data_IF_866747743477
#
_entry.id   IF_866747743477
#
_cell.length_a   1.000
_cell.length_b   1.000
_cell.length_c   1.000
_cell.angle_alpha   90.00
_cell.angle_beta   90.00
_cell.angle_gamma   90.00
#
_symmetry.space_group_name_H-M   'P 1'
#
loop_
_entity.id
_entity.type
_entity.pdbx_description
1 polymer ?
#
# COMPACT_ATOMS: atom_id res chain seq x y z
N UNK A 1 -54.01 -7.93 -7.69
CA UNK A 1 -53.28 -8.79 -8.98
C UNK A 1 -53.29 -8.03 -9.70
N UNK A 2 -51.90 -8.34 -10.52
CA UNK A 2 -50.70 -8.36 -10.42
C UNK A 2 -49.53 -7.26 -10.74
N UNK A 3 -48.40 -6.89 -10.18
CA UNK A 3 -47.63 -6.01 -10.20
C UNK A 3 -47.16 -6.62 -11.50
N UNK A 4 -46.71 -5.82 -12.87
CA UNK A 4 -46.15 -5.81 -13.83
C UNK A 4 -44.60 -5.46 -13.83
N UNK A 5 -44.02 -6.62 -12.97
CA UNK A 5 -42.58 -6.27 -13.01
C UNK A 5 -41.73 -6.08 -14.46
N UNK A 6 -40.86 -4.67 -14.24
CA UNK A 6 -40.42 -4.24 -15.55
C UNK A 6 -39.72 -5.48 -16.27
N UNK A 7 -39.79 -5.87 -17.40
CA UNK A 7 -39.18 -6.33 -18.34
C UNK A 7 -37.94 -5.96 -18.80
N UNK A 8 -36.67 -6.04 -18.13
CA UNK A 8 -35.63 -5.90 -18.78
C UNK A 8 -35.26 -6.19 -19.83
N UNK A 9 -35.26 -5.24 -20.50
CA UNK A 9 -35.08 -5.18 -22.30
C UNK A 9 -33.70 -5.97 -22.24
N UNK A 10 -33.26 -7.12 -23.13
CA UNK A 10 -31.93 -7.59 -23.04
C UNK A 10 -31.68 -7.04 -24.34
N UNK A 11 -30.34 -6.86 -23.97
CA UNK A 11 -29.29 -6.03 -24.76
C UNK A 11 -28.80 -7.09 -26.40
N UNK A 12 -28.11 -6.71 -27.14
CA UNK A 12 -28.04 -7.44 -28.27
C UNK A 12 -26.64 -8.88 -27.93
N UNK A 13 -26.09 -8.67 -26.49
CA UNK A 13 -25.24 -9.81 -26.30
C UNK A 13 -25.79 -10.69 -25.48
N UNK A 14 -27.01 -10.13 -24.78
CA UNK A 14 -27.75 -11.12 -23.68
C UNK A 14 -28.68 -11.41 -24.56
N UNK A 15 -29.15 -11.31 -25.40
CA UNK A 15 -29.73 -12.07 -27.18
C UNK A 15 -28.68 -13.36 -27.56
N UNK A 16 -27.64 -12.99 -27.91
CA UNK A 16 -26.86 -14.08 -28.29
C UNK A 16 -26.11 -15.07 -27.55
N UNK A 17 -25.77 -14.57 -26.32
CA UNK A 17 -25.23 -15.63 -25.54
C UNK A 17 -26.23 -16.17 -24.90
N UNK A 18 -27.60 -16.09 -24.96
CA UNK A 18 -28.78 -16.37 -24.12
C UNK A 18 -29.05 -16.59 -23.00
N UNK A 19 -28.47 -15.35 -22.37
CA UNK A 19 -27.90 -15.67 -20.84
C UNK A 19 -28.22 -13.73 -20.27
N UNK A 20 -30.05 -14.06 -19.76
CA UNK A 20 -30.15 -12.54 -19.39
C UNK A 20 -29.76 -11.66 -18.55
N UNK A 21 -28.59 -12.74 -17.38
CA UNK A 21 -28.03 -12.08 -16.23
C UNK A 21 -26.81 -11.45 -16.60
N UNK A 22 -26.60 -10.47 -17.15
CA UNK A 22 -25.78 -9.62 -16.92
C UNK A 22 -24.31 -8.98 -15.76
N UNK A 23 -23.48 -10.30 -16.16
CA UNK A 23 -22.23 -10.71 -15.34
C UNK A 23 -20.68 -9.85 -15.95
N UNK A 24 -20.82 -9.19 -15.39
CA UNK A 24 -19.94 -7.56 -15.87
C UNK A 24 -17.95 -8.09 -15.77
N UNK A 25 -18.15 -9.43 -14.77
CA UNK A 25 -16.65 -10.33 -14.73
C UNK A 25 -16.75 -11.26 -16.33
N UNK A 26 -17.62 -11.49 -16.66
CA UNK A 26 -17.65 -12.17 -17.78
C UNK A 26 -17.95 -11.85 -18.87
N UNK A 27 -18.43 -10.45 -18.81
CA UNK A 27 -18.02 -9.67 -20.13
C UNK A 27 -16.90 -8.99 -20.07
N UNK A 28 -15.86 -8.42 -18.67
CA UNK A 28 -14.45 -8.43 -19.03
C UNK A 28 -13.68 -9.58 -19.72
N UNK A 29 -13.94 -10.92 -18.94
CA UNK A 29 -13.17 -11.82 -19.34
C UNK A 29 -13.44 -12.16 -20.96
N UNK A 30 -14.97 -12.16 -21.33
CA UNK A 30 -15.33 -12.41 -22.81
C UNK A 30 -14.51 -11.23 -23.75
N UNK A 31 -14.34 -10.11 -23.38
CA UNK A 31 -14.02 -9.06 -24.38
C UNK A 31 -12.28 -9.47 -24.54
N UNK A 32 -11.82 -9.58 -23.17
CA UNK A 32 -10.29 -9.60 -22.87
C UNK A 32 -9.67 -11.19 -23.80
N UNK A 33 -10.48 -12.15 -24.19
CA UNK A 33 -10.36 -13.13 -24.60
C UNK A 33 -10.86 -13.00 -26.27
N UNK A 34 -11.82 -12.19 -26.50
CA UNK A 34 -12.12 -12.02 -28.27
C UNK A 34 -10.51 -11.12 -28.70
N UNK A 35 -9.87 -10.14 -27.67
CA UNK A 35 -8.58 -9.01 -27.99
C UNK A 35 -7.83 -10.07 -28.34
N UNK A 36 -7.58 -11.31 -27.03
CA UNK A 36 -5.98 -11.48 -26.78
C UNK A 36 -5.90 -12.82 -28.20
N UNK A 37 -6.68 -13.94 -27.86
CA UNK A 37 -6.93 -15.15 -28.39
C UNK A 37 -7.59 -14.96 -30.19
N UNK A 38 -8.43 -14.08 -30.45
CA UNK A 38 -8.89 -14.06 -31.41
C UNK A 38 -9.13 -12.77 -32.69
N UNK A 39 -7.81 -11.81 -32.31
CA UNK A 39 -7.52 -10.50 -32.74
C UNK A 39 -8.61 -9.33 -32.81
N UNK A 40 -9.99 -9.90 -32.25
CA UNK A 40 -10.77 -8.61 -32.20
C UNK A 40 -10.67 -7.28 -32.75
N UNK A 41 -9.34 -6.82 -32.21
CA UNK A 41 -9.05 -5.12 -32.65
C UNK A 41 -9.81 -4.01 -31.92
N UNK A 42 -10.24 -4.52 -30.97
CA UNK A 42 -11.23 -3.56 -30.07
C UNK A 42 -10.31 -2.13 -29.37
N UNK A 43 -11.07 -1.42 -29.45
CA UNK A 43 -10.53 -0.11 -28.90
C UNK A 43 -10.10 -0.18 -27.32
N UNK A 44 -9.36 -0.75 -26.50
CA UNK A 44 -9.16 -0.83 -25.34
C UNK A 44 -10.10 -0.03 -24.14
N UNK A 45 -10.41 1.36 -24.83
CA UNK A 45 -10.89 2.19 -24.04
C UNK A 45 -12.17 1.78 -23.73
N UNK A 46 -12.74 0.86 -24.57
CA UNK A 46 -14.33 0.19 -24.29
C UNK A 46 -14.13 -0.14 -23.39
N UNK A 47 -13.24 -1.15 -23.32
CA UNK A 47 -13.13 -2.58 -21.69
C UNK A 47 -13.52 -2.53 -20.53
N UNK A 48 -14.79 -2.20 -20.26
CA UNK A 48 -15.49 -2.18 -18.70
C UNK A 48 -16.07 -0.76 -18.89
N UNK A 49 -16.54 -0.47 -20.07
CA UNK A 49 -16.83 0.75 -20.11
C UNK A 49 -18.57 0.59 -20.80
N UNK A 50 -19.06 1.70 -21.01
CA UNK A 50 -20.69 1.73 -21.73
C UNK A 50 -20.87 0.62 -23.24
N UNK A 51 -19.99 1.16 -23.67
CA UNK A 51 -20.48 0.12 -25.05
C UNK A 51 -19.96 -1.62 -25.48
N UNK A 52 -18.98 -1.62 -24.14
CA UNK A 52 -18.13 -2.98 -24.18
C UNK A 52 -19.30 -4.01 -24.75
N UNK A 53 -19.88 -3.95 -24.34
CA UNK A 53 -21.36 -5.30 -24.71
C UNK A 53 -21.70 -5.36 -26.43
N UNK A 54 -21.74 -4.11 -26.77
CA UNK A 54 -21.77 -3.79 -27.78
C UNK A 54 -20.92 -4.24 -28.92
N UNK A 55 -19.72 -3.50 -28.71
CA UNK A 55 -18.53 -4.02 -29.57
C UNK A 55 -18.40 -5.72 -29.45
N UNK A 56 -18.61 -6.34 -28.57
CA UNK A 56 -18.66 -7.46 -28.36
C UNK A 56 -19.62 -8.32 -29.21
N UNK A 57 -21.00 -8.03 -29.12
CA UNK A 57 -22.06 -8.46 -29.84
C UNK A 57 -21.73 -8.35 -31.37
N UNK A 58 -21.04 -7.00 -32.06
CA UNK A 58 -20.95 -6.89 -33.06
C UNK A 58 -20.05 -7.89 -33.90
N UNK A 59 -19.08 -8.17 -33.38
CA UNK A 59 -17.95 -8.84 -33.19
C UNK A 59 -18.51 -10.47 -33.84
N UNK A 60 -19.00 -11.02 -32.68
CA UNK A 60 -19.74 -12.42 -32.86
C UNK A 60 -20.57 -12.37 -34.04
N UNK A 61 -21.37 -11.60 -33.54
CA UNK A 61 -22.08 -11.60 -35.49
C UNK A 61 -21.59 -11.78 -36.82
N UNK A 62 -20.61 -10.67 -36.74
CA UNK A 62 -19.73 -10.31 -37.85
C UNK A 62 -18.62 -11.29 -38.70
N UNK A 63 -18.15 -12.10 -37.27
CA UNK A 63 -17.53 -13.48 -37.43
C UNK A 63 -17.93 -14.75 -37.66
N UNK A 64 -19.43 -14.73 -37.49
CA UNK A 64 -20.19 -15.87 -37.12
C UNK A 64 -19.46 -16.87 -36.02
N UNK A 65 -19.12 -16.26 -35.02
CA UNK A 65 -18.03 -17.03 -33.74
C UNK A 65 -19.21 -18.19 -33.57
N UNK A 66 -18.77 -19.42 -33.12
CA UNK A 66 -19.22 -20.49 -32.59
C UNK A 66 -19.55 -20.17 -31.37
N UNK A 67 -20.85 -19.96 -30.50
CA UNK A 67 -21.22 -19.56 -29.05
C UNK A 67 -21.07 -20.53 -28.53
N UNK A 68 -21.55 -21.67 -28.54
CA UNK A 68 -20.68 -22.93 -27.73
C UNK A 68 -19.45 -22.99 -27.61
N UNK A 69 -18.32 -22.69 -28.28
CA UNK A 69 -17.18 -22.43 -27.72
C UNK A 69 -16.83 -21.58 -26.48
N UNK A 70 -17.82 -20.14 -26.63
CA UNK A 70 -17.51 -19.25 -25.56
C UNK A 70 -17.83 -19.79 -24.60
N UNK A 71 -18.92 -20.29 -24.22
CA UNK A 71 -19.20 -21.28 -23.16
C UNK A 71 -17.91 -21.77 -22.60
N UNK A 72 -17.61 -23.28 -23.32
CA UNK A 72 -16.50 -23.77 -23.02
C UNK A 72 -15.52 -23.76 -22.64
N UNK A 73 -15.36 -22.45 -22.87
CA UNK A 73 -13.67 -21.36 -22.66
C UNK A 73 -14.12 -20.90 -21.37
N UNK A 74 -15.09 -20.14 -21.48
CA UNK A 74 -15.52 -19.33 -19.97
C UNK A 74 -15.89 -20.53 -18.97
N UNK A 75 -16.32 -21.40 -18.85
CA UNK A 75 -16.28 -22.73 -18.14
C UNK A 75 -14.77 -23.21 -17.10
N UNK A 76 -13.70 -23.03 -18.52
CA UNK A 76 -12.47 -23.42 -18.18
C UNK A 76 -11.39 -21.86 -17.31
N UNK A 77 -11.71 -20.79 -18.21
CA UNK A 77 -11.19 -19.64 -17.46
C UNK A 77 -11.37 -19.21 -15.86
N UNK A 78 -12.85 -18.96 -15.49
CA UNK A 78 -13.23 -18.41 -14.61
C UNK A 78 -13.46 -19.34 -13.55
N UNK A 79 -12.03 -19.04 -12.11
CA UNK A 79 -12.65 -19.80 -11.20
C UNK A 79 -13.84 -19.20 -10.16
N UNK A 80 -13.94 -19.76 -9.08
CA UNK A 80 -15.32 -19.33 -8.08
C UNK A 80 -15.15 -17.79 -8.01
N UNK A 81 -16.48 -17.10 -7.48
CA UNK A 81 -16.01 -16.39 -6.59
C UNK A 81 -15.48 -16.35 -5.27
N UNK A 82 -16.13 -17.50 -4.84
CA UNK A 82 -15.44 -17.83 -3.20
C UNK A 82 -14.00 -17.57 -3.28
N UNK A 83 -13.54 -18.14 -4.57
CA UNK A 83 -11.65 -18.45 -4.40
C UNK A 83 -11.31 -16.93 -4.65
N UNK A 84 -11.94 -15.71 -5.20
CA UNK A 84 -11.86 -14.51 -5.20
C UNK A 84 -12.06 -13.25 -4.11
N UNK A 85 -13.21 -13.74 -3.21
CA UNK A 85 -13.78 -13.17 -2.38
C UNK A 85 -12.43 -12.32 -1.62
N UNK A 86 -11.31 -12.82 -1.11
CA UNK A 86 -10.61 -12.51 -0.17
C UNK A 86 -9.50 -11.10 -0.61
N UNK A 87 -10.20 -11.26 -1.90
CA UNK A 87 -9.20 -9.90 -2.70
C UNK A 87 -10.50 -8.69 -2.69
N UNK A 88 -9.77 -7.85 -1.36
CA UNK A 88 -10.60 -6.52 -1.40
C UNK A 88 -10.58 -5.65 -1.99
N UNK A 89 -11.60 -4.59 -2.38
CA UNK A 89 -11.21 -3.54 -2.68
C UNK A 89 -10.11 -2.08 -1.67
N UNK A 90 -9.45 -2.46 -1.70
CA UNK A 90 -7.54 -2.15 -1.25
C UNK A 90 -6.24 -1.76 -2.02
N UNK A 91 -6.29 -0.87 -2.10
CA UNK A 91 -4.97 -0.20 -2.88
C UNK A 91 -4.08 -0.64 -2.57
N UNK A 92 -3.40 -1.00 -1.19
CA UNK A 92 -1.97 -1.63 -0.55
C UNK A 92 -2.06 -2.99 -1.40
N UNK A 93 -3.15 -3.66 -0.85
CA UNK A 93 -3.63 -5.06 -1.53
C UNK A 93 -3.17 -5.38 -3.14
N UNK A 94 -3.68 -4.43 -3.72
CA UNK A 94 -3.54 -4.19 -5.36
C UNK A 94 -2.41 -4.08 -6.01
N UNK A 95 -1.92 -3.53 -5.24
CA UNK A 95 -0.10 -2.81 -5.80
C UNK A 95 0.30 -4.56 -5.52
N UNK A 96 0.59 -4.80 -4.30
CA UNK A 96 0.96 -5.97 -3.69
C UNK A 96 0.65 -7.38 -4.44
N UNK A 97 -0.47 -7.30 -4.74
CA UNK A 97 -0.85 -8.61 -5.41
C UNK A 97 -0.48 -8.47 -7.52
N UNK A 98 -0.62 -7.39 -7.79
CA UNK A 98 -0.55 -6.84 -9.52
C UNK A 98 0.95 -7.41 -10.19
N UNK A 99 1.63 -6.96 -9.00
CA UNK A 99 2.78 -7.72 -10.06
C UNK A 99 3.24 -9.14 -9.59
N UNK A 100 2.76 -9.70 -8.41
CA UNK A 100 2.90 -10.83 -8.06
C UNK A 100 2.07 -12.24 -9.55
N UNK A 101 0.68 -11.37 -9.39
CA UNK A 101 -0.42 -12.33 -10.86
C UNK A 101 0.51 -11.97 -11.99
N UNK A 102 0.49 -10.78 -12.33
CA UNK A 102 1.44 -10.80 -14.00
C UNK A 102 2.60 -11.70 -13.91
N UNK A 103 3.32 -11.90 -12.63
CA UNK A 103 4.38 -12.56 -12.93
C UNK A 103 4.09 -14.25 -12.54
N UNK A 104 2.85 -14.57 -11.96
CA UNK A 104 2.25 -16.10 -11.85
C UNK A 104 1.47 -16.48 -13.13
N UNK A 105 1.16 -15.60 -13.96
CA UNK A 105 -0.04 -15.61 -15.00
C UNK A 105 1.21 -15.59 -16.46
N UNK A 106 2.04 -15.15 -16.23
CA UNK A 106 3.18 -14.42 -17.83
C UNK A 106 2.45 -14.04 -17.86
N UNK A 107 1.15 -12.70 -17.74
CA UNK A 107 0.55 -12.23 -19.00
C UNK A 107 0.71 -11.17 -19.00
N UNK A 108 0.57 -10.25 -19.59
CA UNK A 108 0.49 -8.84 -19.66
C UNK A 108 -0.62 -8.55 -20.52
N UNK A 109 -2.21 -7.44 -20.17
CA UNK A 109 -3.16 -7.02 -20.55
C UNK A 109 -2.88 -6.29 -21.36
N UNK A 110 -3.54 -5.99 -23.15
CA UNK A 110 -3.50 -4.66 -23.60
C UNK A 110 -3.28 -3.76 -22.70
N UNK A 111 -2.82 -2.96 -22.98
CA UNK A 111 -2.41 -1.08 -22.87
C UNK A 111 -4.01 0.03 -22.87
N UNK A 112 -4.24 0.64 -22.10
CA UNK A 112 -5.22 1.93 -22.43
C UNK A 112 -6.72 1.09 -21.92
N UNK A 113 -6.65 0.01 -21.01
CA UNK A 113 -7.50 -0.34 -20.10
C UNK A 113 -8.39 0.62 -19.08
N UNK A 114 -8.69 1.78 -19.46
CA UNK A 114 -9.02 2.69 -18.72
C UNK A 114 -9.88 2.96 -17.23
N UNK A 115 -10.75 2.04 -17.65
CA UNK A 115 -11.68 1.43 -16.99
C UNK A 115 -11.47 0.20 -15.88
N UNK A 116 -10.31 -0.63 -16.08
CA UNK A 116 -10.01 -1.95 -15.19
C UNK A 116 -8.86 -1.55 -14.55
N UNK A 117 -9.28 -1.33 -13.47
CA UNK A 117 -8.22 -0.63 -12.18
C UNK A 117 -9.03 -1.47 -10.68
N UNK A 118 -7.36 -1.62 -9.86
CA UNK A 118 -7.80 -2.13 -8.55
C UNK A 118 -8.55 -3.50 -8.54
N UNK A 119 -9.20 -4.14 -8.10
CA UNK A 119 -9.30 -5.33 -8.10
C UNK A 119 -9.96 -5.42 -9.23
N UNK A 120 -10.92 -5.08 -9.89
CA UNK A 120 -11.77 -5.77 -11.07
C UNK A 120 -10.06 -5.48 -11.95
N UNK A 121 -9.18 -5.49 -12.11
CA UNK A 121 -7.77 -5.32 -12.89
C UNK A 121 -7.16 -6.41 -12.81
N UNK A 122 -6.98 -6.93 -11.30
CA UNK A 122 -6.32 -8.38 -10.69
C UNK A 122 -7.04 -9.63 -11.16
N UNK A 123 -8.79 -9.64 -10.75
CA UNK A 123 -9.90 -10.42 -11.45
C UNK A 123 -9.49 -10.83 -12.87
N UNK A 124 -9.40 -9.74 -13.66
CA UNK A 124 -9.51 -9.93 -15.58
C UNK A 124 -7.72 -10.62 -15.67
N UNK A 125 -6.67 -10.09 -15.21
CA UNK A 125 -5.79 -11.13 -15.01
C UNK A 125 -5.79 -12.72 -14.62
N UNK A 126 -6.57 -12.68 -13.65
CA UNK A 126 -7.13 -14.31 -13.49
C UNK A 126 -7.40 -14.76 -14.08
N UNK A 127 -8.30 -14.19 -14.61
CA UNK A 127 -9.19 -15.22 -15.59
C UNK A 127 -8.93 -15.26 -16.94
N UNK A 128 -8.07 -14.10 -17.29
CA UNK A 128 -7.34 -14.47 -18.70
C UNK A 128 -6.10 -15.60 -18.35
N UNK A 129 -5.62 -15.50 -17.36
CA UNK A 129 -4.55 -16.70 -17.28
C UNK A 129 -4.54 -17.67 -17.72
N UNK A 130 -4.32 -18.62 -18.66
CA UNK A 130 -4.08 -19.74 -19.08
C UNK A 130 -3.75 -20.77 -18.52
N UNK A 131 -4.18 -21.45 -17.10
CA UNK A 131 -3.87 -22.39 -16.76
C UNK A 131 -5.15 -23.42 -16.07
N UNK A 132 -4.78 -24.30 -15.80
CA UNK A 132 -6.65 -25.10 -15.55
C UNK A 132 -6.81 -24.33 -14.26
N UNK A 133 -8.22 -24.65 -13.62
CA UNK A 133 -8.81 -24.14 -12.77
C UNK A 133 -8.65 -24.45 -11.62
N UNK A 134 -8.20 -25.84 -11.32
CA UNK A 134 -7.72 -26.38 -10.53
C UNK A 134 -5.83 -25.55 -9.80
N UNK A 135 -5.45 -25.09 -10.70
CA UNK A 135 -3.76 -24.88 -10.82
C UNK A 135 -4.24 -23.52 -10.37
N UNK A 136 -5.31 -23.20 -10.92
CA UNK A 136 -5.32 -21.25 -10.89
C UNK A 136 -5.41 -21.40 -9.09
N UNK A 137 -6.93 -22.02 -8.52
CA UNK A 137 -7.35 -22.32 -7.74
C UNK A 137 -6.47 -22.26 -6.56
N UNK A 138 -5.38 -22.97 -6.84
CA UNK A 138 -4.29 -23.49 -5.57
C UNK A 138 -3.09 -22.82 -5.73
N UNK A 139 -3.10 -21.61 -7.05
CA UNK A 139 -2.15 -20.62 -6.98
C UNK A 139 -2.75 -19.42 -5.92
N UNK A 140 -3.72 -19.35 -6.22
CA UNK A 140 -4.67 -18.03 -5.75
C UNK A 140 -4.82 -18.19 -3.82
N UNK A 141 -4.88 -19.37 -3.92
CA UNK A 141 -4.67 -19.69 -2.57
C UNK A 141 -3.83 -19.14 -1.57
N UNK A 142 -2.40 -19.90 -2.24
CA UNK A 142 -1.42 -19.44 -1.72
C UNK A 142 -1.23 -18.20 -1.83
N UNK A 143 -1.14 -17.25 -3.05
CA UNK A 143 -1.12 -15.88 -2.33
C UNK A 143 -1.77 -15.15 -1.38
N UNK A 144 -3.54 -15.81 -1.41
CA UNK A 144 -4.28 -15.63 0.11
C UNK A 144 -3.09 -15.54 1.07
N UNK A 145 -2.89 -16.97 1.41
CA UNK A 145 -1.75 -17.39 2.48
C UNK A 145 -0.27 -16.24 2.54
N UNK A 146 -0.10 -16.17 1.58
CA UNK A 146 1.64 -15.07 1.70
C UNK A 146 1.20 -13.97 1.49
N UNK A 147 -0.25 -13.16 1.16
CA UNK A 147 -0.62 -11.83 1.66
C UNK A 147 -1.32 -11.86 3.13
N UNK A 148 -1.29 -12.74 3.47
CA UNK A 148 -1.61 -12.98 5.48
C UNK A 148 -0.90 -13.22 6.24
N UNK A 149 0.25 -13.64 6.01
CA UNK A 149 2.01 -13.45 6.01
C UNK A 149 2.41 -12.33 6.23
N UNK A 150 2.44 -11.32 5.25
CA UNK A 150 2.77 -10.12 4.84
C UNK A 150 1.75 -9.39 5.45
N UNK A 151 0.69 -9.23 6.02
CA UNK A 151 -0.16 -8.17 6.57
C UNK A 151 0.49 -8.71 8.61
N UNK A 152 0.61 -10.00 8.71
CA UNK A 152 1.06 -10.54 9.55
C UNK A 152 2.60 -9.40 10.51
N UNK A 153 3.08 -9.14 9.71
CA UNK A 153 4.49 -8.54 9.71
C UNK A 153 4.19 -6.92 10.31
N UNK A 154 2.97 -6.27 9.36
CA UNK A 154 2.24 -4.56 10.00
C UNK A 154 2.74 -4.76 11.55
N UNK A 155 2.27 -5.46 12.34
CA UNK A 155 2.60 -5.18 13.57
C UNK A 155 4.27 -4.52 14.50
N UNK A 156 5.22 -5.05 12.96
CA UNK A 156 6.58 -4.15 13.69
C UNK A 156 6.29 -2.40 13.31
N UNK A 157 5.39 -2.06 12.84
CA UNK A 157 4.83 -0.45 12.53
C UNK A 157 3.38 -0.41 13.29
N UNK A 158 2.67 -0.83 14.46
CA UNK A 158 2.48 -0.15 14.71
C UNK A 158 2.07 0.77 15.92
N UNK A 159 3.20 1.00 16.19
CA UNK A 159 3.86 2.42 16.47
C UNK A 159 3.62 3.34 15.55
N UNK A 160 3.30 3.20 14.46
CA UNK A 160 2.79 4.52 13.54
C UNK A 160 0.74 4.13 13.46
N UNK A 161 0.72 3.84 13.54
CA UNK A 161 -0.71 3.52 13.73
C UNK A 161 -1.89 4.32 14.26
N UNK A 162 -1.20 4.56 15.72
CA UNK A 162 -1.47 6.21 17.02
C UNK A 162 -2.59 6.72 16.34
N UNK A 163 -3.63 7.04 16.15
CA UNK A 163 -4.52 7.55 15.94
C UNK A 163 -3.93 9.19 15.82
N UNK A 164 -3.45 10.24 16.95
CA UNK A 164 -3.38 11.35 17.97
C UNK A 164 -2.40 11.30 16.71
N UNK A 165 -1.17 10.42 16.50
CA UNK A 165 -0.09 11.27 16.17
C UNK A 165 0.59 10.45 15.01
N UNK A 166 -0.36 9.42 14.42
CA UNK A 166 -0.26 8.87 12.98
C UNK A 166 0.76 9.74 11.87
N UNK A 167 0.15 10.84 11.75
CA UNK A 167 0.69 11.88 10.57
C UNK A 167 1.91 11.96 10.70
N UNK A 168 1.96 12.98 11.85
CA UNK A 168 3.21 13.33 12.31
C UNK A 168 4.37 12.27 12.39
N UNK A 169 4.06 11.04 13.26
CA UNK A 169 5.23 10.07 12.74
C UNK A 169 5.31 9.30 11.62
N UNK A 170 3.96 9.53 10.60
CA UNK A 170 4.51 9.77 9.29
C UNK A 170 5.49 10.06 8.83
N UNK A 171 5.12 11.59 8.68
CA UNK A 171 5.87 12.98 8.50
C UNK A 171 7.56 12.70 8.63
N UNK A 172 7.69 12.10 10.21
CA UNK A 172 9.25 12.54 10.76
C UNK A 172 9.53 11.16 10.08
N UNK A 173 9.20 9.96 10.01
CA UNK A 173 9.30 8.50 8.80
C UNK A 173 9.93 9.77 7.70
N UNK A 174 8.99 9.78 6.82
CA UNK A 174 9.48 10.50 5.61
C UNK A 174 10.48 11.55 5.53
N UNK A 175 10.45 12.71 6.32
CA UNK A 175 11.82 13.15 6.50
C UNK A 175 13.35 12.65 7.17
N UNK A 176 13.07 11.32 7.41
CA UNK A 176 14.13 10.75 7.31
C UNK A 176 14.60 10.11 6.62
N UNK A 177 13.87 9.28 5.77
CA UNK A 177 13.79 8.74 4.63
C UNK A 177 14.23 9.35 3.50
N UNK A 178 13.97 10.67 3.41
CA UNK A 178 14.11 11.75 2.41
C UNK A 178 15.67 11.87 2.47
N UNK A 179 16.39 11.85 3.40
CA UNK A 179 17.89 12.31 4.04
C UNK A 179 18.77 11.06 4.29
N UNK A 180 18.12 10.02 3.58
CA UNK A 180 18.65 8.47 3.47
C UNK A 180 18.43 8.17 1.57
N UNK A 181 19.04 9.22 0.88
CA UNK A 181 18.92 9.22 -0.35
C UNK A 181 18.86 7.52 -1.01
N UNK A 182 19.37 6.72 -0.62
CA UNK A 182 19.49 5.08 -0.75
C UNK A 182 18.30 4.37 -0.93
N UNK A 183 17.15 5.54 -0.03
CA UNK A 183 15.96 4.31 -0.10
C UNK A 183 14.80 4.85 -0.83
N UNK A 184 14.64 5.99 -1.52
CA UNK A 184 13.87 7.27 -1.89
C UNK A 184 14.11 7.57 -3.67
N UNK A 185 13.50 7.02 -4.38
CA UNK A 185 13.67 7.22 -5.87
C UNK A 185 13.30 9.10 -6.15
N UNK A 186 13.23 9.11 -6.69
CA UNK A 186 12.78 11.04 -7.09
C UNK A 186 11.75 11.12 -7.65
N UNK A 187 10.83 9.98 -7.67
CA UNK A 187 9.57 9.99 -7.94
C UNK A 187 8.77 9.01 -6.77
N UNK A 188 9.12 8.90 -5.85
CA UNK A 188 8.37 9.01 -4.60
C UNK A 188 7.86 9.41 -4.18
N UNK A 189 6.56 9.58 -3.64
CA UNK A 189 5.69 10.48 -2.90
C UNK A 189 6.06 10.36 -1.61
N UNK A 190 5.69 12.02 -1.03
CA UNK A 190 5.75 12.27 0.40
C UNK A 190 4.68 11.00 1.24
N UNK A 191 5.73 10.32 2.33
CA UNK A 191 4.74 9.61 3.08
C UNK A 191 3.78 10.54 3.98
N UNK A 192 2.61 10.36 4.18
CA UNK A 192 1.29 11.10 5.00
C UNK A 192 0.71 10.12 6.33
N UNK A 193 0.73 9.40 5.64
CA UNK A 193 -0.24 8.31 6.63
C UNK A 193 0.65 7.17 6.68
N UNK A 194 -0.26 6.00 7.26
CA UNK A 194 0.05 4.76 8.01
C UNK A 194 0.00 4.02 6.88
N UNK A 195 -0.74 4.04 5.88
CA UNK A 195 -1.14 2.95 4.59
C UNK A 195 0.07 3.27 3.76
N UNK A 196 0.25 4.57 3.34
CA UNK A 196 1.18 4.87 2.78
C UNK A 196 2.84 4.37 3.01
N UNK A 197 3.06 4.64 4.60
CA UNK A 197 4.40 4.26 5.13
C UNK A 197 4.81 2.86 5.02
N UNK A 198 3.40 1.75 4.87
CA UNK A 198 3.58 0.57 5.07
C UNK A 198 3.81 0.13 3.27
N UNK A 199 2.69 1.01 2.65
CA UNK A 199 3.27 0.43 1.05
C UNK A 199 4.38 0.88 0.46
N UNK A 200 5.30 2.07 1.29
CA UNK A 200 6.63 2.16 0.59
C UNK A 200 7.55 1.04 1.34
N UNK A 201 7.26 0.37 2.50
CA UNK A 201 8.16 -0.51 3.24
C UNK A 201 7.43 -2.00 2.08
N UNK A 202 6.16 -2.12 1.60
CA UNK A 202 6.30 -3.20 0.66
C UNK A 202 7.21 -2.97 -0.45
N UNK A 203 7.16 -2.12 -1.30
CA UNK A 203 7.97 -1.79 -2.32
C UNK A 203 9.93 -1.78 -1.92
N UNK A 204 9.80 -1.96 -0.88
CA UNK A 204 11.51 -1.21 -0.58
C UNK A 204 12.41 -2.63 -0.66
N UNK A 205 12.02 -4.00 -0.84
CA UNK A 205 12.49 -5.05 -0.25
C UNK A 205 13.21 -5.44 0.72
N UNK A 206 13.37 -4.52 1.81
CA UNK A 206 14.34 -4.89 3.16
C UNK A 206 14.01 -6.09 3.97
N UNK A 207 15.07 -5.84 4.27
CA UNK A 207 15.43 -7.32 5.63
C UNK A 207 14.74 -6.75 6.66
N UNK A 208 14.33 -8.34 6.87
CA UNK A 208 13.74 -7.86 8.57
C UNK A 208 14.54 -6.90 9.29
N UNK A 209 15.73 -7.14 9.57
CA UNK A 209 16.88 -6.87 10.42
C UNK A 209 17.07 -5.09 9.94
N UNK A 210 17.22 -4.84 8.95
CA UNK A 210 17.24 -3.77 8.45
C UNK A 210 15.95 -2.90 8.61
N UNK A 211 14.65 -3.35 8.36
CA UNK A 211 13.74 -2.38 8.36
C UNK A 211 13.49 -2.02 9.80
N UNK A 212 14.04 -3.57 11.10
CA UNK A 212 13.89 -2.86 12.54
C UNK A 212 14.33 -1.90 12.68
N UNK A 213 15.80 -1.79 12.49
CA UNK A 213 17.02 -0.80 12.30
C UNK A 213 16.68 1.12 12.08
N UNK A 214 15.95 0.62 10.81
CA UNK A 214 15.11 2.26 10.27
C UNK A 214 13.92 2.87 11.26
N UNK A 215 12.65 1.15 11.66
CA UNK A 215 11.82 2.07 12.06
C UNK A 215 12.26 2.52 13.84
N UNK A 216 13.49 1.69 14.15
CA UNK A 216 14.29 2.22 15.67
C UNK A 216 15.05 3.87 15.67
N UNK A 217 15.67 4.16 14.52
CA UNK A 217 15.85 5.47 14.26
C UNK A 217 15.06 6.57 14.20
N UNK A 218 14.26 6.17 13.20
CA UNK A 218 12.60 7.07 13.03
C UNK A 218 11.93 7.54 14.54
N UNK A 219 12.36 6.07 15.65
CA UNK A 219 11.33 6.63 16.65
C UNK A 219 12.37 7.27 17.22
N UNK A 220 14.49 7.01 17.60
CA UNK A 220 14.94 7.99 18.25
C UNK A 220 14.72 9.12 17.70
N UNK A 221 14.90 9.55 16.32
CA UNK A 221 14.22 10.93 15.87
C UNK A 221 13.26 12.07 16.08
N UNK A 222 12.08 10.82 16.50
CA UNK A 222 10.91 11.21 17.09
C UNK A 222 11.10 12.06 18.50
N UNK A 223 11.50 10.94 18.88
CA UNK A 223 11.52 11.14 20.72
C UNK A 223 12.75 12.39 20.69
N UNK A 224 13.26 12.92 19.87
CA UNK A 224 14.48 14.11 20.15
C UNK A 224 13.11 15.32 19.70
N UNK A 225 12.72 14.86 18.24
CA UNK A 225 12.04 16.65 18.20
C UNK A 225 10.86 16.75 19.02
N UNK A 226 10.43 15.19 20.13
CA UNK A 226 9.38 15.78 21.31
C UNK A 226 9.81 16.32 22.24
N UNK A 227 11.43 15.83 22.98
CA UNK A 227 11.77 16.82 23.51
C UNK A 227 11.91 18.23 22.95
N UNK A 228 12.15 18.49 22.17
CA UNK A 228 12.93 20.11 21.81
C UNK A 228 11.41 20.70 21.88
N UNK A 229 10.41 19.99 21.12
CA UNK A 229 8.75 20.74 21.21
C UNK A 229 8.61 20.74 22.79
N UNK A 230 8.78 19.95 23.95
CA UNK A 230 8.68 20.42 25.07
C UNK A 230 9.29 21.13 25.60
N UNK A 231 10.34 21.08 25.45
CA UNK A 231 11.18 22.08 26.46
C UNK A 231 11.69 23.12 24.97
N UNK A 232 11.32 24.28 24.04
CA UNK A 232 11.90 25.02 23.31
C UNK A 232 13.21 25.96 23.85
N UNK A 233 13.25 26.69 24.97
CA UNK A 233 13.98 27.22 25.60
C UNK A 233 15.08 26.72 25.98
N UNK A 234 14.91 25.33 26.01
CA UNK A 234 16.33 24.34 26.67
C UNK A 234 16.89 23.43 25.27
N UNK A 235 18.19 23.85 25.02
CA UNK A 235 18.99 23.19 24.57
C UNK A 235 20.27 22.22 25.62
N UNK A 236 19.61 20.86 25.15
CA UNK A 236 21.00 19.64 25.85
C UNK A 236 22.16 20.28 25.97
N UNK A 237 23.21 20.47 26.43
CA UNK A 237 24.25 20.14 26.20
C UNK A 237 25.40 19.52 26.92
N UNK A 238 26.05 18.63 25.48
CA UNK A 238 27.18 17.54 26.11
C UNK A 238 28.36 17.81 26.54
N UNK A 239 28.81 18.33 27.67
CA UNK A 239 30.08 18.61 28.38
C UNK A 239 30.44 17.57 28.94
N UNK A 240 31.90 17.12 28.43
CA UNK A 240 32.72 16.38 29.17
C UNK A 240 33.49 17.28 30.21
N UNK A 241 33.27 17.09 31.54
CA UNK A 241 33.73 16.88 32.48
C UNK A 241 34.18 15.85 33.74
N UNK A 242 35.35 16.84 34.18
CA UNK A 242 36.09 15.18 34.95
C UNK A 242 35.20 14.66 36.03
N UNK A 243 35.39 13.27 36.14
CA UNK A 243 34.70 12.67 37.40
C UNK A 243 34.54 13.50 38.51
N UNK A 244 35.85 13.97 38.92
CA UNK A 244 35.90 14.46 40.24
C UNK A 244 34.67 15.69 40.31
N UNK A 245 34.73 16.38 39.11
CA UNK A 245 34.20 17.70 39.51
C UNK A 245 32.26 17.20 39.37
N UNK A 246 32.11 15.85 38.38
CA UNK A 246 30.85 15.50 38.71
C UNK A 246 30.56 15.15 40.08
N UNK A 247 31.41 14.41 40.91
CA UNK A 247 31.25 14.40 42.23
C UNK A 247 30.92 15.66 43.19
N UNK A 248 31.79 16.96 42.89
CA UNK A 248 31.37 18.23 43.42
C UNK A 248 29.72 18.80 43.02
N UNK A 249 29.64 18.11 41.60
CA UNK A 249 27.99 18.86 41.25
C UNK A 249 26.99 18.17 41.83
N UNK A 250 27.43 16.68 42.22
CA UNK A 250 26.75 15.75 43.09
C UNK A 250 26.15 16.39 44.60
N UNK A 251 27.43 16.75 44.93
CA UNK A 251 27.50 17.53 46.72
C UNK A 251 26.85 18.73 46.41
N UNK A 252 27.14 19.47 45.67
CA UNK A 252 26.03 20.86 45.45
C UNK A 252 24.91 20.95 45.15
N UNK A 253 24.11 19.70 44.59
CA UNK A 253 22.80 19.45 44.15
C UNK A 253 22.60 18.91 45.16
N UNK A 254 22.92 17.96 46.09
CA UNK A 254 22.62 18.14 47.45
C UNK A 254 22.83 18.64 48.67
N UNK A 255 23.57 19.44 48.92
CA UNK A 255 23.55 19.95 49.92
C UNK A 255 22.53 21.68 49.49
N UNK A 256 22.32 22.14 47.87
CA UNK A 256 21.26 22.81 47.97
C UNK A 256 19.50 22.28 47.44
N UNK A 257 19.45 21.19 47.62
CA UNK A 257 18.20 20.63 47.07
C UNK A 257 17.66 21.09 45.60
N UNK A 258 18.97 20.83 45.18
CA UNK A 258 18.43 21.49 43.54
C UNK A 258 18.43 19.84 42.54
N UNK A 259 18.26 20.17 41.38
CA UNK A 259 18.66 19.05 40.06
C UNK A 259 20.08 19.66 39.85
N UNK A 260 21.02 19.13 39.24
CA UNK A 260 22.57 18.77 38.65
C UNK A 260 21.85 20.13 37.80
N UNK A 261 21.07 19.75 36.54
CA UNK A 261 21.02 21.48 35.83
C UNK A 261 20.70 22.40 36.28
N UNK A 262 19.92 22.54 37.30
CA UNK A 262 19.63 24.30 38.13
C UNK A 262 20.55 24.46 39.27
N UNK A 263 21.72 23.46 39.50
CA UNK A 263 22.96 24.09 40.01
C UNK A 263 24.07 24.66 38.79
N UNK A 264 23.81 23.63 37.58
CA UNK A 264 24.94 24.68 36.26
C UNK A 264 23.99 25.72 36.10
N UNK A 265 22.78 25.80 35.86
CA UNK A 265 21.75 27.10 35.52
C UNK A 265 22.51 28.18 36.07
N UNK A 266 22.62 27.79 37.86
CA UNK A 266 22.86 29.46 38.44
C UNK A 266 24.13 29.54 38.37
N UNK A 267 25.27 28.42 38.48
CA UNK A 267 26.63 28.98 38.44
C UNK A 267 27.09 29.83 37.11
N UNK A 268 26.43 29.23 36.04
CA UNK A 268 26.76 29.93 34.86
C UNK A 268 26.09 31.60 35.01
N UNK A 269 24.80 31.75 35.17
CA UNK A 269 23.86 32.73 35.26
C UNK A 269 24.56 33.85 36.37
N UNK A 270 25.17 33.49 37.75
CA UNK A 270 25.55 33.70 38.79
C UNK A 270 26.90 34.67 38.05
N UNK A 271 27.80 33.71 37.25
CA UNK A 271 28.85 34.06 36.61
C UNK A 271 28.50 34.87 35.69
N UNK A 272 27.77 34.81 34.91
CA UNK A 272 27.60 35.91 33.47
C UNK A 272 27.03 36.97 33.99
N UNK A 273 26.61 37.17 35.33
CA UNK A 273 26.14 38.34 35.85
C UNK A 273 27.48 39.18 36.64
N UNK A 274 27.88 38.94 37.05
CA UNK A 274 29.09 39.27 38.04
C UNK A 274 30.29 39.34 37.30
N UNK A 275 30.71 38.16 36.39
CA UNK A 275 32.38 38.19 36.24
C UNK A 275 33.53 37.79 36.94
N UNK A 276 32.77 37.00 38.17
CA UNK A 276 34.46 37.01 39.26
C UNK A 276 35.11 35.73 39.29
N UNK A 277 34.62 34.97 38.06
CA UNK A 277 35.71 33.41 37.80
C UNK A 277 35.81 33.22 36.31
N UNK A 278 35.49 33.62 35.63
CA UNK A 278 35.81 33.77 34.22
C UNK A 278 36.53 35.29 33.65
N UNK A 279 37.45 35.89 34.40
CA UNK A 279 38.20 37.00 33.81
C UNK A 279 39.22 36.65 33.20
N UNK A 280 39.30 36.89 31.74
CA UNK A 280 40.94 36.66 30.88
C UNK A 280 41.50 38.09 30.82
#
# INVERSE_FOLDING_TARGET
MKNTGSQKELDALSELLGDPNRNARSDIWLWLHLQMDLDASFDPSTCGGLTMRDEIAFFLKTKKYPLRRISREKDRSLIPDESLAWIEEDERQHQWLLGRIEKLANLRLPRGLVHLKGRKLLIALIDSWDAYLEEKSEEIELLRKEWLKHKAKDSAFEWFAEKKESASRCACAWEWLEKDNSLVSRRTIPITNYKELLMFFDGAELGRNEQKAIINEIKKRWNRKQLDVRNPDKKQLNVMIPIAVIAQLDELAAKHKLKRPQVIERLITGEFEAGIHLDY
#
